data_IF_936050694468
#
_entry.id   IF_936050694468
#
_cell.length_a   1.000
_cell.length_b   1.000
_cell.length_c   1.000
_cell.angle_alpha   90.00
_cell.angle_beta   90.00
_cell.angle_gamma   90.00
#
_symmetry.space_group_name_H-M   'P 1'
#
loop_
_entity.id
_entity.type
_entity.pdbx_description
1 polymer ?
#
# COMPACT_ATOMS: atom_id res chain seq x y z
N UNK A 1 -3.68 1.51 15.09
CA UNK A 1 -4.02 0.52 14.71
C UNK A 1 -4.82 -0.49 16.25
N UNK A 2 -3.93 -0.20 17.08
CA UNK A 2 -4.97 -1.25 18.32
C UNK A 2 -5.85 -0.18 18.62
N UNK A 3 -7.03 0.58 18.34
CA UNK A 3 -8.07 0.93 18.87
C UNK A 3 -9.09 0.49 17.52
N UNK A 4 -8.56 1.21 16.30
CA UNK A 4 -9.24 0.49 14.98
C UNK A 4 -9.28 -0.94 14.63
N UNK A 5 -8.34 -1.27 14.57
CA UNK A 5 -8.09 -2.75 14.04
C UNK A 5 -7.76 -3.66 14.80
N UNK A 6 -7.38 -3.40 16.11
CA UNK A 6 -7.18 -4.61 17.40
C UNK A 6 -6.01 -4.74 17.25
N UNK A 7 -5.01 -4.19 17.00
CA UNK A 7 -3.57 -4.46 16.83
C UNK A 7 -3.29 -4.42 15.28
N UNK A 8 -1.59 -3.95 15.11
CA UNK A 8 -1.15 -4.57 13.89
C UNK A 8 -0.34 -6.02 13.93
N UNK A 9 -0.76 -6.80 13.40
CA UNK A 9 -0.31 -8.34 13.13
C UNK A 9 -0.02 -8.60 11.78
N UNK A 10 1.02 -9.31 10.94
CA UNK A 10 0.83 -9.75 10.37
C UNK A 10 -0.46 -10.67 9.31
N UNK A 11 -1.32 -11.01 9.81
CA UNK A 11 -2.36 -12.17 10.25
C UNK A 11 -4.04 -10.98 9.97
N UNK A 12 -3.84 -9.96 10.33
CA UNK A 12 -4.79 -9.11 10.69
C UNK A 12 -5.04 -8.30 9.73
N UNK A 13 -4.07 -7.44 9.24
CA UNK A 13 -3.59 -6.58 8.40
C UNK A 13 -3.44 -6.74 6.67
N UNK A 14 -3.79 -5.83 5.76
CA UNK A 14 -3.52 -6.22 4.46
C UNK A 14 -2.55 -4.68 4.39
N UNK A 15 -1.24 -4.63 3.46
CA UNK A 15 -0.95 -3.28 3.40
C UNK A 15 -1.20 -3.42 1.99
N UNK A 16 -0.85 -2.45 1.23
CA UNK A 16 -1.04 -1.87 -0.38
C UNK A 16 -0.66 -0.58 -0.65
N UNK A 17 0.64 -0.98 -1.60
CA UNK A 17 0.98 -0.11 -2.50
C UNK A 17 0.28 0.32 -3.76
N UNK A 18 -0.15 1.82 -3.84
CA UNK A 18 -0.69 2.13 -4.93
C UNK A 18 0.20 3.55 -5.71
N UNK A 19 0.57 3.56 -7.32
CA UNK A 19 0.80 4.62 -7.21
C UNK A 19 0.55 4.81 -9.29
N UNK A 20 1.28 5.98 -9.52
CA UNK A 20 0.54 6.79 -11.06
C UNK A 20 1.77 6.95 -11.80
N UNK A 21 1.88 6.61 -13.31
CA UNK A 21 2.80 7.13 -13.81
C UNK A 21 4.16 6.04 -14.07
N UNK A 22 4.86 6.27 -12.82
CA UNK A 22 6.71 5.51 -13.23
C UNK A 22 6.80 3.44 -11.71
N UNK A 23 6.36 3.00 -12.86
CA UNK A 23 6.48 1.58 -12.43
C UNK A 23 7.50 1.67 -11.81
N UNK A 24 9.01 2.49 -12.02
CA UNK A 24 10.20 2.22 -11.41
C UNK A 24 10.01 2.68 -10.07
N UNK A 25 9.61 3.82 -9.72
CA UNK A 25 9.38 4.31 -8.22
C UNK A 25 8.56 3.60 -7.37
N UNK A 26 7.23 3.31 -8.03
CA UNK A 26 6.74 2.23 -7.30
C UNK A 26 7.32 1.14 -6.90
N UNK A 27 8.25 0.58 -7.89
CA UNK A 27 8.56 -0.87 -7.32
C UNK A 27 9.74 -0.74 -6.32
N UNK A 28 10.68 0.74 -6.38
CA UNK A 28 12.11 0.65 -5.19
C UNK A 28 10.90 1.36 -3.79
N UNK A 29 9.58 2.25 -3.90
CA UNK A 29 9.08 2.08 -2.82
C UNK A 29 8.29 1.00 -2.46
N UNK A 30 8.31 0.14 -3.18
CA UNK A 30 7.69 -1.12 -2.62
C UNK A 30 8.43 -1.95 -1.85
N UNK A 31 9.98 -2.04 -2.61
CA UNK A 31 11.14 -2.77 -1.96
C UNK A 31 11.36 -2.11 -0.41
N UNK A 32 11.25 -0.71 -0.15
CA UNK A 32 11.51 0.09 0.89
C UNK A 32 10.40 -0.54 1.97
N UNK A 33 9.61 -0.72 1.50
CA UNK A 33 8.13 -1.31 2.36
C UNK A 33 8.44 -2.66 2.86
N UNK A 34 8.62 -3.67 2.23
CA UNK A 34 8.97 -4.48 2.22
C UNK A 34 10.17 -5.32 3.51
N UNK A 35 11.74 -4.23 2.91
CA UNK A 35 12.39 -4.35 3.69
C UNK A 35 11.98 -4.16 5.35
N UNK A 36 10.63 -2.86 5.49
CA UNK A 36 10.67 -2.34 7.20
C UNK A 36 9.11 -3.06 7.54
N UNK A 37 8.44 -3.77 6.62
CA UNK A 37 7.47 -4.60 7.65
C UNK A 37 6.93 -5.79 6.01
N UNK A 38 8.26 -6.27 5.33
CA UNK A 38 7.92 -8.05 5.04
C UNK A 38 7.00 -8.79 5.41
N UNK A 39 6.57 -8.79 7.19
CA UNK A 39 5.80 -9.87 7.38
C UNK A 39 4.34 -9.74 7.03
N UNK A 40 4.25 -8.11 6.90
CA UNK A 40 2.14 -8.05 5.89
C UNK A 40 2.36 -8.47 4.75
N UNK A 41 1.45 -8.83 4.69
CA UNK A 41 0.65 -9.39 3.11
C UNK A 41 0.54 -8.04 2.06
N UNK A 42 1.06 -7.57 1.31
CA UNK A 42 1.39 -6.73 0.46
C UNK A 42 1.42 -6.53 -1.01
N UNK A 43 0.31 -6.02 -1.27
CA UNK A 43 0.22 -5.67 -2.80
C UNK A 43 0.73 -4.49 -3.21
N UNK A 44 1.39 -4.34 -4.58
CA UNK A 44 1.23 -2.62 -5.60
C UNK A 44 0.78 -3.10 -6.84
N UNK A 45 -0.10 -1.59 -7.09
CA UNK A 45 -1.25 -1.98 -8.02
C UNK A 45 -0.82 -0.05 -8.59
N UNK A 46 -1.34 -0.05 -9.79
CA UNK A 46 -1.28 1.24 -10.45
C UNK A 46 -2.54 1.45 -9.85
N UNK A 47 -3.04 3.08 -9.54
CA UNK A 47 -4.23 3.78 -8.88
C UNK A 47 -5.22 3.70 -10.56
N UNK A 48 -6.18 3.65 -9.95
CA UNK A 48 -7.66 3.71 -11.13
C UNK A 48 -7.53 5.16 -11.36
N UNK A 49 -7.84 5.52 -13.00
CA UNK A 49 -7.79 6.22 -13.82
C UNK A 49 -8.70 7.59 -12.95
N UNK A 50 -9.79 7.39 -12.28
CA UNK A 50 -10.54 8.56 -11.50
C UNK A 50 -10.01 8.91 -10.30
N UNK A 51 -9.19 8.08 -9.86
CA UNK A 51 -7.99 8.34 -8.77
C UNK A 51 -7.08 9.42 -9.32
N UNK A 52 -6.16 8.68 -10.18
CA UNK A 52 -5.25 9.42 -10.94
C UNK A 52 -5.18 10.89 -11.20
N UNK A 53 -6.61 10.63 -12.30
CA UNK A 53 -7.09 11.97 -12.66
C UNK A 53 -6.41 13.10 -11.72
N UNK A 54 -7.10 13.32 -10.15
CA UNK A 54 -7.46 14.02 -9.08
C UNK A 54 -5.80 14.23 -8.12
N UNK A 55 -4.77 13.23 -8.35
CA UNK A 55 -3.80 13.42 -7.63
C UNK A 55 -2.85 13.51 -8.15
N UNK A 56 -2.86 13.43 -9.64
CA UNK A 56 -1.58 13.74 -10.50
C UNK A 56 -0.54 12.65 -10.95
N UNK A 57 0.29 12.74 -11.88
CA UNK A 57 1.25 11.63 -12.19
C UNK A 57 2.51 11.37 -11.23
N UNK A 58 2.73 10.39 -10.91
CA UNK A 58 4.34 10.09 -9.67
C UNK A 58 3.44 10.42 -8.87
N UNK A 59 2.64 10.34 -8.11
CA UNK A 59 1.95 10.04 -7.07
C UNK A 59 2.39 8.58 -6.10
N UNK A 60 2.93 8.45 -5.03
CA UNK A 60 3.08 6.78 -4.63
C UNK A 60 2.19 6.93 -3.10
N UNK A 61 1.35 5.93 -2.98
CA UNK A 61 0.65 5.74 -2.17
C UNK A 61 0.61 4.86 -1.06
N UNK A 62 0.58 4.87 0.29
CA UNK A 62 0.47 3.36 1.05
C UNK A 62 -0.43 3.16 2.15
N UNK A 63 -1.52 2.42 1.74
CA UNK A 63 -2.90 2.09 2.53
C UNK A 63 -2.65 0.48 3.73
N UNK A 64 -3.75 0.75 4.18
CA UNK A 64 -3.53 -0.35 5.60
C UNK A 64 -4.66 -0.70 5.62
N UNK A 65 -5.54 -1.98 5.89
CA UNK A 65 -6.59 -2.33 6.51
C UNK A 65 -6.89 -3.84 6.76
N UNK A 66 -8.09 -3.74 7.99
CA UNK A 66 -8.10 -5.34 8.23
C UNK A 66 -8.59 -6.02 7.80
N UNK A 67 -8.38 -7.19 8.00
CA UNK A 67 -8.79 -8.47 7.13
C UNK A 67 -9.70 -8.49 7.83
N UNK A 68 -10.95 -8.98 6.18
CA UNK A 68 -12.25 -9.50 6.49
C UNK A 68 -11.62 -10.78 7.31
N UNK A 69 -12.43 -11.64 7.85
CA UNK A 69 -13.24 -13.07 8.31
C UNK A 69 -14.21 -13.68 7.73
#
# INVERSE_FOLDING_TARGET
METRFGGARADNIWLQVAYTKDDKAAELFAEELKERFGEFDMVCNPLSLSVACHIGPGALAVACCKKLK
#
